data_IF_901689350207
#
_entry.id   IF_901689350207
#
_cell.length_a   1.000
_cell.length_b   1.000
_cell.length_c   1.000
_cell.angle_alpha   90.00
_cell.angle_beta   90.00
_cell.angle_gamma   90.00
#
_symmetry.space_group_name_H-M   'P 1'
#
loop_
_entity.id
_entity.type
_entity.pdbx_description
1 polymer ?
#
# COMPACT_ATOMS: atom_id res chain seq x y z
N UNK A 1 10.38 -24.92 5.92
CA UNK A 1 11.29 -23.92 6.43
C UNK A 1 10.07 -23.13 6.85
N UNK A 2 10.43 -22.36 8.61
CA UNK A 2 9.85 -21.13 9.08
C UNK A 2 10.55 -20.11 8.11
N UNK A 3 8.77 -19.06 8.14
CA UNK A 3 8.94 -17.96 7.32
C UNK A 3 10.05 -16.90 8.12
N UNK A 4 11.17 -16.18 7.88
CA UNK A 4 11.68 -15.28 8.52
C UNK A 4 11.17 -13.96 8.65
N UNK A 5 11.28 -12.78 9.30
CA UNK A 5 11.13 -11.46 9.76
C UNK A 5 11.45 -10.70 8.20
N UNK A 6 12.69 -11.07 7.69
CA UNK A 6 13.29 -10.29 6.60
C UNK A 6 11.84 -10.85 5.03
N UNK A 7 11.87 -12.06 5.20
CA UNK A 7 10.76 -13.13 4.53
C UNK A 7 9.42 -12.37 4.53
N UNK A 8 8.65 -11.94 5.29
CA UNK A 8 7.60 -11.15 5.30
C UNK A 8 7.65 -9.87 5.16
N UNK A 9 8.52 -9.31 5.68
CA UNK A 9 8.92 -7.88 4.80
C UNK A 9 8.94 -7.92 3.01
N UNK A 10 9.65 -8.72 2.75
CA UNK A 10 9.85 -9.02 1.23
C UNK A 10 8.82 -9.20 0.57
N UNK A 11 7.48 -9.91 1.34
CA UNK A 11 6.16 -10.38 0.81
C UNK A 11 5.37 -9.41 1.14
N UNK A 12 5.41 -8.37 2.04
CA UNK A 12 4.54 -7.31 2.56
C UNK A 12 5.24 -6.10 1.26
N UNK A 13 6.20 -5.78 0.86
CA UNK A 13 6.66 -5.23 -0.14
C UNK A 13 5.91 -5.75 -1.61
N UNK A 14 5.95 -6.92 -1.80
CA UNK A 14 5.76 -7.44 -2.91
C UNK A 14 4.44 -7.40 -2.83
N UNK A 15 3.42 -7.59 -1.89
CA UNK A 15 2.05 -7.59 -1.82
C UNK A 15 1.84 -5.51 -2.20
N UNK A 16 2.10 -4.89 -1.66
CA UNK A 16 2.19 -3.70 -1.89
C UNK A 16 2.38 -3.02 -3.48
N UNK A 17 3.39 -3.38 -3.87
CA UNK A 17 3.42 -3.31 -5.18
C UNK A 17 2.55 -3.69 -6.50
N UNK A 18 2.25 -4.81 -5.93
CA UNK A 18 1.11 -5.74 -7.16
C UNK A 18 -0.56 -4.88 -7.33
N UNK A 19 -0.56 -4.43 -5.04
CA UNK A 19 -1.80 -3.71 -4.97
C UNK A 19 -1.61 -2.37 -5.29
N UNK A 20 -0.76 -1.27 -5.44
CA UNK A 20 -0.63 -0.02 -6.02
C UNK A 20 -1.76 0.07 -7.62
N UNK A 21 -1.06 -0.80 -7.97
CA UNK A 21 -1.76 -0.63 -9.27
C UNK A 21 -3.42 -0.49 -9.63
N UNK A 22 -4.13 -1.15 -8.46
CA UNK A 22 -5.44 -1.03 -8.75
C UNK A 22 -5.98 -0.96 -7.40
N UNK A 23 -5.62 0.08 -6.61
CA UNK A 23 -5.65 0.32 -4.99
C UNK A 23 -7.03 1.31 -5.26
N UNK A 24 -7.45 1.91 -6.07
CA UNK A 24 -8.40 2.55 -6.28
C UNK A 24 -10.39 1.76 -6.75
N UNK A 25 -10.01 1.07 -7.30
CA UNK A 25 -10.85 -0.28 -7.46
C UNK A 25 -10.62 -1.38 -6.57
N UNK A 26 -9.84 -1.70 -5.54
CA UNK A 26 -9.88 -2.53 -4.63
C UNK A 26 -10.81 -1.29 -3.52
N UNK A 27 -10.48 -0.34 -3.07
CA UNK A 27 -11.03 0.63 -2.05
C UNK A 27 -12.68 0.31 -2.08
N UNK A 28 -12.97 1.01 -3.52
CA UNK A 28 -14.35 1.41 -4.05
C UNK A 28 -14.93 -0.58 -4.58
N UNK A 29 -14.36 -1.62 -4.74
CA UNK A 29 -15.23 -2.64 -4.38
C UNK A 29 -15.41 -2.86 -2.42
N UNK A 30 -14.35 -2.75 -1.82
CA UNK A 30 -14.27 -2.70 -0.67
C UNK A 30 -14.89 -1.45 0.58
N UNK A 31 -15.51 -0.74 0.22
CA UNK A 31 -16.25 0.53 0.69
C UNK A 31 -17.15 -0.10 2.02
N UNK A 32 -17.87 -0.92 1.74
CA UNK A 32 -18.67 -1.86 2.99
C UNK A 32 -17.53 -1.85 3.79
N UNK A 33 -16.04 -1.96 3.72
CA UNK A 33 -15.40 -2.78 4.92
C UNK A 33 -14.48 -1.21 5.62
N UNK A 34 -14.24 -0.83 4.45
CA UNK A 34 -13.65 0.76 4.52
C UNK A 34 -14.18 2.15 5.10
N UNK A 35 -15.51 1.70 5.53
CA UNK A 35 -16.84 3.22 5.80
C UNK A 35 -16.59 3.85 4.94
N UNK A 36 -16.05 3.96 3.61
CA UNK A 36 -16.73 5.22 2.56
C UNK A 36 -17.40 4.64 2.32
N UNK A 37 -18.25 6.13 1.50
CA UNK A 37 -19.34 6.41 0.55
C UNK A 37 -19.17 6.62 -0.70
N UNK A 38 -20.26 6.42 -1.70
CA UNK A 38 -19.78 6.70 -3.11
C UNK A 38 -19.49 8.05 -3.75
N UNK A 39 -19.97 8.71 -2.36
CA UNK A 39 -19.41 10.40 -2.60
C UNK A 39 -18.11 10.88 -2.10
N UNK A 40 -17.32 9.74 -0.93
CA UNK A 40 -16.01 9.61 -0.93
C UNK A 40 -15.31 9.05 -2.27
N UNK A 41 -15.70 8.14 -2.88
CA UNK A 41 -14.80 7.98 -4.11
C UNK A 41 -14.97 8.28 -4.98
N UNK A 42 -16.02 9.31 -5.15
CA UNK A 42 -15.90 10.17 -6.45
C UNK A 42 -14.71 11.69 -6.10
N UNK A 43 -15.13 11.44 -4.82
CA UNK A 43 -14.10 13.26 -4.43
C UNK A 43 -12.90 12.51 -5.23
N UNK A 44 -12.32 11.38 -4.65
CA UNK A 44 -10.69 10.55 -4.65
C UNK A 44 -10.48 10.67 -6.45
N UNK A 45 -11.93 10.08 -7.11
CA UNK A 45 -11.66 9.82 -8.59
C UNK A 45 -11.33 11.25 -9.44
N UNK A 46 -11.74 12.58 -8.58
CA UNK A 46 -11.09 14.15 -8.92
C UNK A 46 -9.81 14.13 -9.36
N UNK A 47 -8.47 13.52 -8.53
CA UNK A 47 -7.59 13.69 -8.76
C UNK A 47 -6.77 12.04 -8.70
N UNK A 48 -7.11 10.92 -9.23
CA UNK A 48 -6.32 9.99 -8.72
C UNK A 48 -5.01 9.83 -8.81
N UNK A 49 -4.50 10.94 -9.48
CA UNK A 49 -3.09 10.87 -9.28
C UNK A 49 -2.43 11.48 -7.98
N UNK A 50 -3.36 12.24 -6.98
CA UNK A 50 -2.66 12.43 -5.95
C UNK A 50 -3.35 11.45 -4.95
N UNK A 51 -4.32 10.70 -5.17
CA UNK A 51 -4.92 9.66 -4.18
C UNK A 51 -3.74 8.35 -4.30
N UNK A 52 -3.26 8.35 -5.67
CA UNK A 52 -2.26 7.45 -5.76
C UNK A 52 -1.03 7.71 -4.99
N UNK A 53 -0.45 8.55 -4.82
CA UNK A 53 0.96 8.98 -4.44
C UNK A 53 0.23 9.10 -2.75
N UNK A 54 -0.96 8.88 -2.29
CA UNK A 54 -1.52 8.81 -0.92
C UNK A 54 -1.06 7.56 -0.31
N UNK A 55 -2.25 6.48 -1.14
CA UNK A 55 -1.57 5.29 -1.20
C UNK A 55 -0.54 4.26 -1.48
N UNK A 56 0.73 4.96 -2.23
CA UNK A 56 2.26 4.72 -2.14
C UNK A 56 2.39 4.49 -0.56
N UNK A 57 2.11 6.26 0.00
CA UNK A 57 2.82 6.68 1.08
C UNK A 57 2.42 5.57 2.08
N UNK A 58 1.24 5.42 2.09
CA UNK A 58 0.34 4.71 3.34
C UNK A 58 0.78 3.30 3.32
N UNK A 59 0.82 2.52 1.84
CA UNK A 59 1.71 1.48 2.21
C UNK A 59 2.74 1.12 2.39
N UNK A 60 3.72 2.00 1.98
CA UNK A 60 5.41 2.54 2.49
C UNK A 60 5.28 2.63 3.74
N UNK A 61 4.73 3.59 4.44
CA UNK A 61 4.26 3.73 6.22
C UNK A 61 4.22 2.74 7.04
N UNK A 62 3.35 1.78 6.13
CA UNK A 62 2.62 0.76 6.90
C UNK A 62 3.52 -0.46 6.85
N UNK A 63 4.09 -0.93 6.03
CA UNK A 63 5.21 -2.12 5.58
C UNK A 63 6.23 -1.51 6.18
N UNK A 64 6.82 -0.26 6.96
CA UNK A 64 7.79 0.51 7.40
C UNK A 64 7.38 0.14 8.76
N UNK A 65 6.48 0.39 9.27
CA UNK A 65 6.23 0.28 10.72
C UNK A 65 6.13 -1.44 11.16
N UNK A 66 5.82 -1.85 10.21
CA UNK A 66 5.54 -3.39 10.78
C UNK A 66 6.81 -3.86 10.71
N UNK A 67 8.21 -3.41 10.25
CA UNK A 67 9.03 -4.00 10.33
C UNK A 67 10.02 -2.93 11.79
N UNK A 68 9.67 -2.08 12.05
CA UNK A 68 9.74 -1.52 12.99
C UNK A 68 9.69 -2.20 14.24
N UNK A 69 8.60 -2.34 14.47
CA UNK A 69 8.11 -3.43 15.54
C UNK A 69 8.77 -4.61 15.37
N UNK A 70 8.90 -5.33 14.01
CA UNK A 70 10.04 -6.24 14.79
C UNK A 70 11.89 -6.16 14.61
N UNK A 71 11.92 -4.80 15.10
CA UNK A 71 13.37 -4.13 15.09
C UNK A 71 13.85 -4.50 14.06
N UNK A 72 13.68 -4.23 13.07
CA UNK A 72 14.15 -4.12 11.51
C UNK A 72 14.18 -2.73 10.88
N UNK A 73 15.09 -1.45 10.61
CA UNK A 73 15.06 -0.93 9.86
C UNK A 73 14.68 -1.22 8.41
N UNK A 74 13.60 -1.34 7.47
CA UNK A 74 13.21 -2.03 6.11
C UNK A 74 13.74 -0.41 5.43
N UNK A 75 13.10 0.36 5.42
CA UNK A 75 13.89 1.72 4.70
C UNK A 75 12.94 1.45 3.32
N UNK A 76 11.60 1.25 3.02
CA UNK A 76 11.15 1.07 1.87
C UNK A 76 10.74 2.11 1.59
N UNK A 77 10.83 2.87 0.56
CA UNK A 77 10.49 3.90 -0.33
C UNK A 77 9.31 3.61 -1.16
N UNK A 78 8.57 4.79 -1.54
CA UNK A 78 8.00 4.84 -2.69
C UNK A 78 8.50 4.47 -4.20
N UNK A 79 9.49 4.62 -4.03
CA UNK A 79 10.51 4.07 -5.73
C UNK A 79 10.20 2.66 -6.18
N UNK A 80 10.24 2.11 -4.62
CA UNK A 80 10.37 0.92 -4.83
C UNK A 80 9.24 0.15 -5.36
N UNK A 81 7.39 0.80 -4.80
CA UNK A 81 6.38 0.36 -5.28
C UNK A 81 6.17 0.67 -6.86
N UNK A 82 7.52 1.21 -7.39
CA UNK A 82 6.67 1.65 -9.04
C UNK A 82 7.80 0.44 -10.05
N UNK A 83 7.01 0.21 -11.01
CA UNK A 83 7.40 -0.55 -12.15
C UNK A 83 9.12 -0.46 -12.35
N UNK A 84 10.22 -1.20 -12.30
CA UNK A 84 11.59 -0.91 -12.28
C UNK A 84 11.49 -1.04 -14.19
N UNK A 85 12.26 0.63 -14.72
CA UNK A 85 12.41 1.00 -15.62
C UNK A 85 13.65 -0.03 -16.69
#
# INVERSE_FOLDING_TARGET
>A
MALTRGDLLKLLEREAKGYCGGVLDSVRRNCHMNNLTEADIAEVQRNPRLFRRFAEAVLVDFVNYVGAGQRLDYGLKTSHLKPKR
#
